data_IF_302191474226
#
_entry.id   IF_302191474226
#
_cell.length_a   1.000
_cell.length_b   1.000
_cell.length_c   1.000
_cell.angle_alpha   90.00
_cell.angle_beta   90.00
_cell.angle_gamma   90.00
#
_symmetry.space_group_name_H-M   'P 1'
#
loop_
_entity.id
_entity.type
_entity.pdbx_description
1 polymer ?
#
# COMPACT_ATOMS: atom_id res chain seq x y z
N UNK A 1 -44.78 76.40 5.81
CA UNK A 1 -43.60 76.49 6.85
C UNK A 1 -43.46 75.56 7.81
N UNK A 2 -42.15 74.66 7.86
CA UNK A 2 -41.56 73.64 8.43
C UNK A 2 -42.23 73.23 10.08
N UNK A 3 -42.87 71.83 9.83
CA UNK A 3 -41.44 71.19 10.47
C UNK A 3 -42.18 69.87 10.65
N UNK A 4 -40.94 68.66 10.38
CA UNK A 4 -40.93 67.29 10.77
C UNK A 4 -40.93 66.63 11.46
N UNK A 5 -42.28 65.54 11.52
CA UNK A 5 -41.44 64.40 12.40
C UNK A 5 -42.64 62.93 13.00
N UNK A 6 -42.39 62.15 11.52
CA UNK A 6 -42.98 60.48 11.81
C UNK A 6 -42.68 60.28 13.49
N UNK A 7 -42.80 58.94 14.07
CA UNK A 7 -43.92 58.26 13.61
C UNK A 7 -44.15 57.53 14.96
N UNK A 8 -44.92 57.43 15.31
CA UNK A 8 -45.77 56.26 16.66
C UNK A 8 -45.59 54.55 15.86
N UNK A 9 -44.82 53.77 17.12
CA UNK A 9 -45.76 52.56 17.06
C UNK A 9 -45.02 51.90 18.15
N UNK A 10 -45.53 51.34 19.21
CA UNK A 10 -45.44 50.44 20.28
C UNK A 10 -44.88 49.51 20.64
N UNK A 11 -44.05 48.96 21.61
CA UNK A 11 -43.56 47.73 22.18
C UNK A 11 -44.30 47.22 23.07
N UNK A 12 -44.38 45.97 23.45
CA UNK A 12 -44.89 45.51 24.60
C UNK A 12 -43.90 44.35 24.77
N UNK A 13 -43.24 44.82 26.19
CA UNK A 13 -42.01 44.11 27.31
C UNK A 13 -42.78 42.67 27.20
N UNK A 14 -42.03 41.52 26.92
CA UNK A 14 -41.92 39.68 27.25
C UNK A 14 -40.62 39.95 28.57
N UNK A 15 -40.87 39.19 29.77
CA UNK A 15 -39.94 38.54 30.74
C UNK A 15 -38.93 37.93 30.08
N UNK A 16 -37.71 38.09 31.30
CA UNK A 16 -36.54 37.58 31.37
C UNK A 16 -37.51 36.01 32.06
N UNK A 17 -37.44 34.95 31.65
CA UNK A 17 -37.26 33.56 32.31
C UNK A 17 -36.13 32.53 31.98
N UNK A 18 -35.19 32.76 32.35
CA UNK A 18 -34.08 31.53 32.78
C UNK A 18 -34.64 30.33 33.43
N UNK A 19 -34.30 29.49 32.70
CA UNK A 19 -34.56 27.93 33.19
C UNK A 19 -32.87 27.43 33.48
N UNK A 20 -32.65 27.89 34.67
CA UNK A 20 -31.11 27.07 35.35
C UNK A 20 -31.62 25.78 35.22
N UNK A 21 -30.94 24.53 34.41
CA UNK A 21 -30.85 23.18 34.98
C UNK A 21 -29.44 22.96 34.87
N UNK A 22 -29.06 22.12 36.18
CA UNK A 22 -27.68 21.86 36.99
C UNK A 22 -27.16 20.71 35.81
N UNK A 23 -25.55 21.62 35.65
CA UNK A 23 -24.87 19.99 35.82
C UNK A 23 -24.97 19.47 37.29
N UNK A 24 -25.25 18.08 36.88
CA UNK A 24 -25.19 17.19 37.82
C UNK A 24 -26.28 15.90 36.84
N UNK A 25 -25.34 15.26 36.27
CA UNK A 25 -26.55 13.69 35.62
C UNK A 25 -25.51 13.34 34.30
N UNK A 26 -24.38 12.75 33.42
CA UNK A 26 -23.99 12.17 32.42
C UNK A 26 -22.97 11.64 33.09
N UNK A 27 -23.12 10.30 33.93
CA UNK A 27 -22.11 9.59 33.97
C UNK A 27 -23.37 8.34 33.93
N UNK A 28 -23.97 8.07 32.33
CA UNK A 28 -23.62 6.61 32.11
C UNK A 28 -24.41 7.17 30.78
N UNK A 29 -23.77 6.86 29.45
CA UNK A 29 -24.23 5.59 28.62
C UNK A 29 -23.07 5.72 27.33
N UNK A 30 -22.48 4.32 27.17
CA UNK A 30 -22.85 3.57 25.32
C UNK A 30 -21.74 4.35 24.81
N UNK A 31 -20.31 3.67 24.35
CA UNK A 31 -19.29 3.52 23.30
C UNK A 31 -20.07 3.21 22.24
N UNK A 32 -20.50 4.28 21.31
CA UNK A 32 -21.10 4.15 19.55
C UNK A 32 -19.95 3.58 19.12
N UNK A 33 -20.18 2.44 18.86
CA UNK A 33 -19.05 1.73 18.10
C UNK A 33 -18.57 2.13 16.51
N UNK A 34 -19.24 2.88 15.84
CA UNK A 34 -19.11 3.58 14.61
C UNK A 34 -18.66 5.00 14.72
N UNK A 35 -18.31 5.39 15.90
CA UNK A 35 -17.62 6.67 16.43
C UNK A 35 -16.23 7.30 15.32
N UNK A 36 -16.29 8.18 14.74
CA UNK A 36 -14.91 8.82 13.98
C UNK A 36 -13.89 8.97 14.88
N UNK A 37 -13.35 7.75 15.43
CA UNK A 37 -12.47 8.10 16.68
C UNK A 37 -10.87 8.29 15.86
N UNK A 38 -9.80 9.49 16.74
CA UNK A 38 -8.52 9.42 16.30
C UNK A 38 -7.98 9.79 17.44
N UNK A 39 -6.42 9.12 17.38
CA UNK A 39 -5.94 9.02 18.60
C UNK A 39 -4.27 9.33 18.45
N UNK A 40 -3.48 9.49 18.99
CA UNK A 40 -2.11 9.96 19.13
C UNK A 40 -1.17 9.42 19.55
N UNK A 41 -0.59 8.10 19.13
CA UNK A 41 0.39 7.00 19.58
C UNK A 41 1.48 7.47 18.18
N UNK A 42 2.95 6.77 18.41
CA UNK A 42 3.69 6.96 17.80
C UNK A 42 4.93 6.23 18.34
N UNK A 43 5.10 5.13 17.30
CA UNK A 43 6.64 4.27 17.33
C UNK A 43 7.42 4.46 16.38
N UNK A 44 8.77 5.22 16.82
CA UNK A 44 10.17 5.48 16.35
C UNK A 44 11.21 4.21 16.25
N UNK A 45 11.50 3.49 14.93
CA UNK A 45 11.85 2.58 14.50
C UNK A 45 13.58 3.50 13.62
N UNK A 46 14.54 2.89 14.41
CA UNK A 46 15.77 3.13 14.91
C UNK A 46 16.23 2.43 13.30
N UNK A 47 17.43 2.40 13.21
CA UNK A 47 18.56 2.68 11.81
C UNK A 47 19.86 2.12 12.28
N UNK A 48 20.38 0.59 11.94
CA UNK A 48 21.32 0.08 12.17
C UNK A 48 22.14 -0.29 10.69
N UNK A 49 23.16 0.73 10.11
CA UNK A 49 23.97 -0.01 9.31
C UNK A 49 25.43 0.32 9.67
N UNK A 50 25.95 -1.07 10.07
CA UNK A 50 27.58 -0.89 9.65
C UNK A 50 27.83 -2.51 9.16
N UNK A 51 29.00 -2.40 8.83
CA UNK A 51 29.54 -3.01 7.64
C UNK A 51 30.31 -4.09 7.61
N UNK A 52 30.67 -5.30 7.10
CA UNK A 52 31.40 -7.00 7.38
C UNK A 52 31.92 -6.98 6.17
N UNK A 53 33.39 -7.62 6.18
CA UNK A 53 33.86 -7.96 5.16
C UNK A 53 34.04 -9.64 5.14
N UNK A 54 34.30 -9.85 3.69
CA UNK A 54 34.31 -11.54 3.21
C UNK A 54 35.47 -12.22 3.75
N UNK A 55 35.71 -13.23 4.12
CA UNK A 55 37.01 -14.19 3.21
C UNK A 55 36.17 -15.69 2.73
N UNK A 56 37.09 -15.57 1.50
CA UNK A 56 36.86 -16.65 0.65
C UNK A 56 37.09 -18.40 1.02
N UNK A 57 37.42 -18.96 -0.03
CA UNK A 57 37.84 -19.81 -0.21
C UNK A 57 37.38 -21.24 -1.41
N UNK A 58 37.96 -20.97 -2.65
CA UNK A 58 38.86 -22.37 -3.22
C UNK A 58 37.75 -23.50 -3.42
N UNK A 59 37.64 -23.56 -4.26
CA UNK A 59 37.38 -25.08 -5.20
C UNK A 59 37.24 -26.60 -4.97
N UNK A 60 36.75 -27.00 -5.74
CA UNK A 60 37.12 -28.69 -6.28
C UNK A 60 35.62 -29.17 -7.21
N UNK A 61 36.67 -29.62 -8.35
CA UNK A 61 35.53 -30.31 -9.38
C UNK A 61 35.79 -31.55 -9.22
N UNK A 62 34.92 -32.41 -10.29
CA UNK A 62 35.50 -34.01 -11.16
C UNK A 62 34.16 -34.37 -10.01
N UNK A 63 33.60 -35.92 -10.76
CA UNK A 63 33.68 -36.11 -12.34
C UNK A 63 32.42 -37.67 -12.07
N UNK A 64 31.78 -37.25 -13.51
CA UNK A 64 30.75 -38.61 -13.86
C UNK A 64 31.56 -39.62 -14.03
N UNK A 65 30.94 -40.83 -13.34
CA UNK A 65 30.98 -42.37 -13.40
C UNK A 65 29.60 -42.76 -14.34
N UNK A 66 30.08 -43.44 -15.07
CA UNK A 66 28.48 -44.04 -16.41
C UNK A 66 28.19 -45.57 -15.45
N UNK A 67 26.91 -45.66 -15.91
CA UNK A 67 26.21 -47.02 -15.48
C UNK A 67 26.16 -47.66 -16.55
N UNK A 68 27.58 -49.12 -15.81
CA UNK A 68 27.11 -50.46 -16.59
C UNK A 68 25.96 -51.47 -15.64
N UNK A 69 25.45 -51.78 -16.31
CA UNK A 69 24.25 -52.65 -16.11
C UNK A 69 24.92 -54.38 -15.98
N UNK A 70 24.98 -54.84 -14.72
CA UNK A 70 25.48 -56.01 -14.60
C UNK A 70 24.76 -57.19 -13.98
N UNK A 71 24.49 -58.33 -14.85
CA UNK A 71 23.21 -59.01 -14.65
C UNK A 71 23.07 -58.93 -13.18
N UNK A 72 22.13 -59.60 -12.42
CA UNK A 72 21.98 -59.95 -11.00
C UNK A 72 21.95 -61.35 -11.15
N UNK A 73 21.96 -61.98 -10.10
CA UNK A 73 22.11 -63.40 -9.81
C UNK A 73 20.95 -63.61 -9.08
N UNK A 74 19.99 -64.61 -9.38
CA UNK A 74 18.57 -65.04 -8.64
C UNK A 74 18.25 -65.09 -7.24
N UNK A 75 19.34 -64.81 -6.42
CA UNK A 75 19.11 -64.51 -4.66
C UNK A 75 19.26 -63.01 -4.89
N UNK A 76 19.83 -62.50 -5.84
CA UNK A 76 19.57 -61.12 -5.60
C UNK A 76 18.56 -59.98 -5.84
N UNK A 77 17.91 -60.72 -7.01
CA UNK A 77 16.87 -60.49 -7.91
C UNK A 77 15.95 -60.65 -6.91
N UNK A 78 15.73 -61.29 -5.80
CA UNK A 78 14.91 -62.14 -4.61
C UNK A 78 15.13 -60.89 -3.68
N UNK A 79 16.10 -60.19 -3.49
CA UNK A 79 16.04 -59.39 -2.42
C UNK A 79 15.66 -57.97 -3.07
N UNK A 80 16.22 -57.93 -4.22
CA UNK A 80 15.58 -56.68 -4.82
C UNK A 80 13.79 -56.55 -4.91
N UNK A 81 13.14 -57.22 -5.39
CA UNK A 81 12.20 -57.59 -5.24
C UNK A 81 11.31 -57.44 -3.89
N UNK A 82 12.02 -57.47 -2.26
CA UNK A 82 11.60 -57.71 -1.58
C UNK A 82 11.93 -55.96 -1.02
N UNK A 83 12.85 -55.71 -1.33
CA UNK A 83 13.44 -54.30 -0.61
C UNK A 83 12.71 -53.10 -1.39
N UNK A 84 12.55 -53.31 -2.93
CA UNK A 84 11.83 -51.87 -3.17
C UNK A 84 10.32 -51.63 -2.53
N UNK A 85 9.12 -52.08 -2.29
CA UNK A 85 8.01 -52.28 -1.96
C UNK A 85 8.42 -51.56 -0.65
N UNK A 86 9.50 -52.19 0.33
CA UNK A 86 9.50 -51.73 1.67
C UNK A 86 10.10 -49.82 1.25
N UNK A 87 11.24 -49.77 0.61
CA UNK A 87 11.27 -48.39 0.28
C UNK A 87 10.30 -47.43 -0.33
N UNK A 88 8.98 -47.78 -1.27
CA UNK A 88 8.11 -47.67 -1.68
C UNK A 88 7.25 -47.09 -0.79
N UNK A 89 7.15 -47.80 0.39
CA UNK A 89 6.33 -47.50 1.86
C UNK A 89 7.09 -46.77 2.82
N UNK A 90 8.08 -46.27 2.69
CA UNK A 90 8.71 -45.48 3.13
C UNK A 90 10.13 -45.68 4.34
N UNK A 91 9.40 -47.02 4.97
CA UNK A 91 10.71 -47.69 5.86
C UNK A 91 12.18 -47.50 5.76
N UNK A 92 12.69 -46.78 6.85
CA UNK A 92 13.65 -46.49 7.51
C UNK A 92 15.30 -47.85 7.20
N UNK A 93 16.21 -47.65 6.89
CA UNK A 93 17.24 -48.71 6.83
C UNK A 93 17.40 -49.61 7.72
N UNK A 94 17.22 -49.17 9.13
CA UNK A 94 16.96 -50.19 10.81
C UNK A 94 15.88 -50.64 10.37
N UNK A 95 14.75 -50.18 10.25
CA UNK A 95 13.54 -51.70 9.76
C UNK A 95 13.26 -52.51 8.64
N UNK A 96 13.92 -51.61 8.05
CA UNK A 96 14.03 -52.73 6.51
C UNK A 96 14.72 -53.86 6.80
N UNK A 97 15.88 -53.83 7.83
CA UNK A 97 16.96 -54.98 8.25
C UNK A 97 16.11 -56.03 9.19
N UNK A 98 15.20 -55.38 9.86
CA UNK A 98 14.40 -55.74 11.44
C UNK A 98 13.27 -56.58 10.32
N UNK A 99 12.60 -56.03 9.30
CA UNK A 99 11.42 -56.76 8.56
C UNK A 99 11.96 -57.75 7.97
N UNK A 100 13.33 -57.75 7.09
CA UNK A 100 14.09 -58.81 6.68
C UNK A 100 14.42 -60.17 7.00
N UNK A 101 14.98 -59.35 8.36
CA UNK A 101 15.24 -60.89 9.10
C UNK A 101 14.49 -61.24 9.70
N UNK A 102 13.28 -60.70 10.18
CA UNK A 102 11.96 -61.11 11.07
C UNK A 102 11.15 -61.74 9.98
N UNK A 103 10.25 -61.36 8.82
CA UNK A 103 9.12 -62.07 8.02
C UNK A 103 10.33 -62.58 6.71
N UNK A 104 11.10 -62.52 6.66
CA UNK A 104 11.87 -63.40 5.29
C UNK A 104 12.93 -64.29 5.95
N UNK A 105 13.54 -64.09 7.04
CA UNK A 105 14.54 -65.11 7.15
C UNK A 105 15.77 -64.62 6.93
N UNK A 106 16.41 -63.64 6.19
CA UNK A 106 17.15 -62.83 5.32
C UNK A 106 18.31 -61.90 5.89
N UNK A 107 19.43 -62.34 6.94
CA UNK A 107 19.82 -61.82 7.15
C UNK A 107 21.07 -61.09 6.50
N UNK A 108 20.55 -59.53 6.21
CA UNK A 108 21.85 -58.48 6.02
C UNK A 108 22.76 -57.44 6.24
N UNK A 109 23.40 -57.17 5.99
CA UNK A 109 24.08 -55.77 6.72
C UNK A 109 23.44 -54.59 6.16
N UNK A 110 23.64 -53.26 7.18
CA UNK A 110 23.43 -51.80 6.40
C UNK A 110 24.12 -51.89 5.13
N UNK A 111 25.26 -51.97 4.85
CA UNK A 111 26.19 -51.99 3.65
C UNK A 111 25.47 -52.64 2.64
N UNK A 112 25.14 -53.81 2.74
CA UNK A 112 24.42 -54.55 1.79
C UNK A 112 23.06 -54.20 0.94
N UNK A 113 22.62 -53.66 2.49
CA UNK A 113 20.97 -52.48 1.77
C UNK A 113 21.25 -51.30 1.13
N UNK A 114 22.55 -50.82 1.28
CA UNK A 114 22.73 -49.46 0.84
C UNK A 114 22.97 -49.37 -0.81
N UNK A 115 24.25 -50.64 -0.80
CA UNK A 115 24.47 -51.22 -1.94
C UNK A 115 22.98 -51.61 -2.81
N UNK A 116 22.48 -52.39 -2.69
CA UNK A 116 21.28 -53.01 -2.73
C UNK A 116 20.40 -51.71 -3.50
N UNK A 117 19.86 -50.58 -2.48
CA UNK A 117 19.55 -49.36 -2.67
C UNK A 117 19.73 -48.82 -3.91
N UNK A 118 20.93 -48.86 -4.05
CA UNK A 118 21.83 -47.93 -5.34
C UNK A 118 21.85 -48.60 -6.76
N UNK A 119 21.97 -50.37 -6.41
CA UNK A 119 21.61 -51.19 -7.46
C UNK A 119 19.98 -51.19 -7.82
N UNK A 120 19.27 -50.31 -7.15
CA UNK A 120 17.27 -49.92 -7.42
C UNK A 120 17.25 -48.76 -7.96
N UNK A 121 18.34 -48.40 -8.18
CA UNK A 121 18.18 -46.62 -8.61
C UNK A 121 17.03 -46.01 -7.61
N UNK A 122 16.76 -46.18 -6.63
CA UNK A 122 15.66 -45.66 -5.91
C UNK A 122 16.60 -44.41 -5.28
N UNK A 123 16.20 -42.69 -5.78
CA UNK A 123 16.60 -41.83 -5.61
C UNK A 123 16.26 -41.23 -3.98
N UNK A 124 16.76 -40.55 -3.22
CA UNK A 124 15.65 -39.63 -2.17
C UNK A 124 14.68 -39.16 -2.56
N UNK A 125 14.28 -38.58 -3.74
CA UNK A 125 13.58 -38.09 -4.32
C UNK A 125 11.82 -39.25 -4.25
N UNK A 126 11.94 -40.50 -4.24
CA UNK A 126 11.21 -41.36 -4.65
C UNK A 126 10.83 -42.24 -3.34
N UNK A 127 11.08 -41.34 -2.26
CA UNK A 127 10.36 -41.65 -1.08
C UNK A 127 9.73 -40.74 -0.64
N UNK A 128 8.42 -41.14 -0.22
CA UNK A 128 7.42 -39.90 -0.14
C UNK A 128 7.71 -38.85 0.84
N UNK A 129 7.88 -37.94 0.66
CA UNK A 129 9.01 -36.23 1.86
C UNK A 129 7.96 -36.79 2.65
N UNK A 130 8.13 -37.11 3.71
CA UNK A 130 7.23 -37.05 5.01
C UNK A 130 6.67 -35.76 4.97
N UNK A 131 5.20 -35.29 5.75
CA UNK A 131 4.98 -33.87 5.73
C UNK A 131 5.80 -33.42 6.29
N UNK A 132 6.93 -32.09 6.26
CA UNK A 132 8.09 -31.68 7.15
C UNK A 132 6.70 -30.65 7.99
N UNK A 133 7.21 -30.61 9.53
CA UNK A 133 6.02 -30.46 10.39
C UNK A 133 6.50 -28.83 10.75
N UNK A 134 4.89 -28.38 11.44
CA UNK A 134 5.00 -27.43 11.91
C UNK A 134 4.86 -25.81 10.96
N UNK A 135 3.93 -24.59 11.02
CA UNK A 135 3.99 -23.67 10.36
C UNK A 135 5.39 -22.84 10.97
N UNK A 136 6.27 -22.23 9.77
CA UNK A 136 7.28 -21.03 10.12
C UNK A 136 7.21 -20.63 11.60
N UNK A 137 7.95 -20.56 12.18
CA UNK A 137 8.08 -19.60 13.66
C UNK A 137 7.67 -18.01 12.77
N UNK A 138 6.97 -17.27 13.56
CA UNK A 138 6.40 -16.20 13.51
C UNK A 138 8.35 -15.47 13.06
N UNK A 139 9.09 -15.36 13.56
CA UNK A 139 10.82 -14.39 13.50
C UNK A 139 10.88 -14.87 12.49
N UNK A 140 10.91 -16.47 12.03
CA UNK A 140 11.30 -16.63 10.57
C UNK A 140 10.95 -16.38 9.18
N UNK A 141 9.57 -16.13 9.75
CA UNK A 141 8.37 -15.72 8.49
C UNK A 141 8.28 -14.23 8.46
N UNK A 142 8.64 -13.83 9.54
CA UNK A 142 8.69 -11.85 9.25
C UNK A 142 10.17 -11.59 8.79
N UNK A 143 11.29 -12.51 8.75
CA UNK A 143 12.41 -12.39 8.27
C UNK A 143 12.68 -12.28 7.12
N UNK A 144 11.78 -13.57 6.63
CA UNK A 144 11.96 -14.00 4.98
C UNK A 144 10.62 -13.18 4.09
N UNK A 145 9.60 -12.34 4.94
CA UNK A 145 8.45 -11.52 4.08
C UNK A 145 9.24 -9.97 4.40
N UNK A 146 9.88 -9.95 5.29
CA UNK A 146 10.61 -8.34 5.45
C UNK A 146 11.99 -8.35 4.22
N UNK A 147 12.64 -9.71 4.42
CA UNK A 147 14.15 -9.54 3.45
C UNK A 147 13.43 -9.70 1.66
N UNK A 148 12.75 -9.77 1.51
CA UNK A 148 11.90 -10.17 -0.07
C UNK A 148 10.88 -8.82 -0.14
N UNK A 149 10.43 -8.38 1.02
CA UNK A 149 10.42 -6.85 0.28
C UNK A 149 11.16 -5.68 -0.13
N UNK A 150 12.82 -5.75 0.78
CA UNK A 150 13.30 -5.19 0.99
C UNK A 150 14.06 -5.70 -0.77
N UNK A 151 14.13 -6.49 -1.51
CA UNK A 151 13.85 -6.74 -2.44
C UNK A 151 16.04 -7.87 -2.12
N UNK A 152 15.83 -7.98 -1.46
CA UNK A 152 17.06 -8.80 -0.91
C UNK A 152 17.05 -10.34 -1.85
N UNK A 153 18.39 -10.69 -2.25
CA UNK A 153 18.87 -11.72 -2.68
C UNK A 153 18.37 -12.85 -1.73
N UNK A 154 18.75 -14.33 -2.58
CA UNK A 154 18.94 -15.54 -1.85
C UNK A 154 19.88 -15.59 -0.33
N UNK A 155 21.27 -15.52 -0.68
CA UNK A 155 22.11 -15.00 0.29
C UNK A 155 22.48 -13.90 0.78
N UNK A 156 21.95 -13.00 0.71
CA UNK A 156 21.55 -11.68 1.82
C UNK A 156 20.13 -11.94 2.47
N UNK A 157 19.40 -12.91 2.00
CA UNK A 157 17.72 -13.24 2.73
C UNK A 157 18.69 -14.19 3.67
N UNK A 158 19.46 -15.23 3.29
CA UNK A 158 20.10 -16.07 4.39
C UNK A 158 20.73 -15.69 5.29
N UNK A 159 22.05 -14.61 4.93
CA UNK A 159 22.65 -13.94 6.25
C UNK A 159 21.79 -12.94 7.05
N UNK A 160 20.68 -12.54 6.63
CA UNK A 160 20.18 -11.46 7.69
C UNK A 160 18.82 -12.22 8.31
N UNK A 161 18.42 -13.39 7.88
CA UNK A 161 17.76 -14.78 8.72
C UNK A 161 18.86 -15.06 9.88
N UNK A 162 19.83 -15.44 9.32
CA UNK A 162 20.74 -15.64 10.50
C UNK A 162 21.51 -14.64 11.66
N UNK A 163 21.16 -13.81 11.12
CA UNK A 163 21.44 -12.22 12.18
C UNK A 163 20.20 -12.09 12.47
N UNK A 164 18.77 -12.19 12.12
CA UNK A 164 17.78 -11.69 13.30
C UNK A 164 17.18 -12.99 14.18
N UNK A 165 17.83 -14.11 13.48
CA UNK A 165 16.89 -15.18 14.20
C UNK A 165 18.06 -16.48 15.08
N UNK A 166 18.83 -16.10 14.88
CA UNK A 166 20.48 -16.97 14.82
C UNK A 166 20.12 -18.63 14.37
N UNK A 167 19.03 -18.76 13.66
CA UNK A 167 19.01 -19.74 12.76
C UNK A 167 20.04 -20.19 11.28
N UNK A 168 21.06 -20.66 11.58
CA UNK A 168 21.68 -20.88 10.19
C UNK A 168 20.93 -22.22 9.07
N UNK A 169 20.82 -21.23 8.08
CA UNK A 169 19.83 -22.21 7.25
C UNK A 169 21.20 -22.11 5.90
N UNK A 170 20.33 -23.03 4.80
CA UNK A 170 21.36 -23.23 3.43
C UNK A 170 20.20 -22.31 2.46
N UNK A 171 20.97 -22.10 1.53
CA UNK A 171 19.73 -21.30 0.53
C UNK A 171 18.73 -21.41 -0.47
N UNK A 172 18.98 -23.35 -0.36
CA UNK A 172 17.72 -24.15 -0.57
C UNK A 172 16.86 -23.98 0.39
N UNK A 173 17.51 -24.13 1.93
CA UNK A 173 16.64 -23.68 2.64
C UNK A 173 15.62 -22.54 2.70
N UNK A 174 16.30 -21.52 2.60
CA UNK A 174 15.71 -20.01 2.13
C UNK A 174 14.35 -20.28 0.92
N UNK A 175 14.90 -20.66 -0.07
CA UNK A 175 13.72 -20.66 -1.16
C UNK A 175 12.75 -21.73 -1.03
N UNK A 176 13.13 -23.18 -0.25
CA UNK A 176 11.49 -23.45 0.64
C UNK A 176 10.88 -22.98 1.57
N UNK A 177 12.00 -21.86 2.49
CA UNK A 177 10.45 -21.14 3.10
C UNK A 177 9.92 -20.35 2.24
N UNK A 178 10.28 -19.66 1.11
CA UNK A 178 9.60 -18.47 0.26
C UNK A 178 8.59 -19.56 -0.25
N UNK A 179 8.91 -20.16 -1.07
CA UNK A 179 7.90 -21.12 -1.69
C UNK A 179 6.74 -21.57 -0.52
N UNK A 180 6.70 -22.07 1.07
CA UNK A 180 5.85 -22.00 1.90
C UNK A 180 5.25 -20.85 2.07
N UNK A 181 5.61 -19.75 1.97
CA UNK A 181 4.85 -18.80 1.89
C UNK A 181 4.46 -18.09 0.94
N UNK A 182 4.25 -18.75 -0.04
CA UNK A 182 3.93 -18.32 -1.07
C UNK A 182 4.41 -17.24 -1.77
N UNK A 183 5.78 -16.72 -1.87
CA UNK A 183 6.81 -15.37 -2.01
C UNK A 183 7.27 -15.57 -3.11
N UNK A 184 7.52 -14.82 -4.30
CA UNK A 184 8.84 -14.89 -5.44
C UNK A 184 9.74 -14.07 -5.01
N UNK A 185 10.97 -14.39 -5.31
CA UNK A 185 11.87 -12.91 -5.63
C UNK A 185 11.61 -11.85 -5.94
N UNK A 186 11.96 -10.76 -5.93
CA UNK A 186 11.79 -9.61 -6.57
C UNK A 186 12.62 -9.22 -7.78
N UNK A 187 12.22 -9.36 -9.06
CA UNK A 187 12.87 -9.13 -10.03
C UNK A 187 13.82 -7.96 -10.37
N UNK A 188 15.06 -8.10 -10.83
CA UNK A 188 16.07 -7.45 -10.95
C UNK A 188 16.89 -6.66 -11.68
N UNK A 189 16.32 -6.45 -12.35
CA UNK A 189 16.74 -5.93 -14.23
C UNK A 189 18.04 -5.85 -14.30
N UNK A 190 19.05 -5.58 -13.31
CA UNK A 190 20.75 -5.02 -13.18
C UNK A 190 20.96 -6.70 -12.62
N UNK A 191 20.36 -7.15 -11.73
CA UNK A 191 21.31 -8.81 -11.34
C UNK A 191 21.41 -9.29 -12.99
N UNK A 192 19.85 -9.46 -13.48
CA UNK A 192 19.88 -9.89 -14.22
C UNK A 192 20.80 -9.34 -15.94
N UNK A 193 21.25 -8.40 -16.10
CA UNK A 193 22.29 -7.63 -16.66
C UNK A 193 21.27 -6.79 -18.22
N UNK A 194 19.55 -6.92 -17.51
CA UNK A 194 19.13 -6.09 -18.74
C UNK A 194 19.47 -4.62 -18.72
N UNK A 195 19.64 -4.30 -17.69
CA UNK A 195 19.67 -2.84 -17.56
C UNK A 195 21.18 -2.51 -16.88
N UNK A 196 21.83 -1.16 -17.58
CA UNK A 196 22.62 -0.61 -16.76
C UNK A 196 22.48 -0.11 -15.55
N UNK A 197 23.45 0.36 -14.82
CA UNK A 197 23.06 1.40 -13.78
C UNK A 197 22.94 3.04 -14.32
N UNK A 198 23.62 2.93 -15.15
CA UNK A 198 23.57 4.20 -16.03
C UNK A 198 22.21 4.75 -16.60
N UNK A 199 21.48 3.70 -17.06
CA UNK A 199 20.48 3.55 -17.60
C UNK A 199 19.41 4.08 -16.86
N UNK A 200 19.50 3.46 -15.71
CA UNK A 200 18.77 3.84 -14.29
C UNK A 200 18.59 5.11 -13.33
N UNK A 201 19.81 5.67 -14.05
CA UNK A 201 19.99 6.90 -13.29
C UNK A 201 19.53 8.11 -15.03
N UNK A 202 20.16 7.80 -15.85
CA UNK A 202 19.36 8.69 -16.75
C UNK A 202 17.62 8.44 -16.70
N UNK A 203 16.87 7.19 -16.63
CA UNK A 203 15.48 7.43 -16.43
C UNK A 203 14.73 7.49 -15.33
N UNK A 204 15.78 8.19 -14.34
CA UNK A 204 15.43 8.70 -13.01
C UNK A 204 15.59 10.59 -13.48
N UNK A 205 16.89 10.45 -14.08
CA UNK A 205 16.84 11.86 -14.38
C UNK A 205 15.44 12.67 -15.59
N UNK A 206 15.44 11.94 -16.72
CA UNK A 206 14.53 12.20 -17.46
C UNK A 206 13.20 11.97 -16.58
N UNK A 207 12.96 11.05 -15.49
CA UNK A 207 11.29 11.15 -15.30
C UNK A 207 11.47 12.44 -13.98
N UNK A 208 12.56 12.99 -13.59
CA UNK A 208 12.05 14.05 -12.77
C UNK A 208 11.77 15.57 -13.86
N UNK A 209 12.54 15.38 -14.54
CA UNK A 209 12.88 16.82 -15.77
C UNK A 209 11.59 16.38 -16.84
N UNK A 210 11.62 15.37 -17.17
CA UNK A 210 10.20 15.36 -18.53
C UNK A 210 8.94 15.03 -18.01
N UNK A 211 9.11 13.94 -17.16
CA UNK A 211 7.70 13.36 -17.13
C UNK A 211 7.39 14.43 -15.66
N UNK A 212 7.68 15.54 -14.96
CA UNK A 212 7.81 16.85 -13.75
C UNK A 212 7.00 15.80 -12.78
N UNK A 213 8.22 14.71 -12.54
CA UNK A 213 7.96 14.15 -11.18
C UNK A 213 9.18 14.49 -9.92
N UNK A 214 9.83 15.53 -10.29
CA UNK A 214 11.20 16.04 -9.68
C UNK A 214 10.62 15.56 -8.10
N UNK A 215 9.60 15.93 -7.60
CA UNK A 215 9.03 15.60 -6.01
C UNK A 215 8.46 14.06 -5.29
N UNK A 216 9.00 13.30 -6.41
CA UNK A 216 8.67 11.63 -6.25
C UNK A 216 9.40 11.25 -5.35
N UNK A 217 9.46 10.57 -4.48
CA UNK A 217 10.22 9.86 -3.67
C UNK A 217 10.44 8.26 -3.90
N UNK A 218 11.68 7.75 -3.56
CA UNK A 218 12.31 6.07 -4.19
C UNK A 218 11.03 5.14 -4.67
N UNK A 219 10.70 4.96 -3.78
CA UNK A 219 9.28 4.37 -3.46
C UNK A 219 7.96 4.84 -4.84
N UNK A 220 8.04 5.63 -5.29
CA UNK A 220 7.08 5.84 -6.57
C UNK A 220 7.67 5.92 -7.29
N UNK A 221 9.29 6.66 -7.39
CA UNK A 221 10.37 6.63 -8.49
C UNK A 221 10.65 5.57 -9.11
N UNK A 222 10.16 4.07 -8.12
CA UNK A 222 10.55 2.86 -8.38
C UNK A 222 8.85 2.43 -9.04
N UNK A 223 7.94 3.10 -9.08
CA UNK A 223 6.66 2.65 -9.71
C UNK A 223 6.85 2.79 -11.23
N UNK A 224 7.37 4.67 -11.26
CA UNK A 224 7.48 5.24 -12.83
C UNK A 224 8.03 4.49 -13.30
N UNK A 225 9.66 3.84 -12.81
CA UNK A 225 10.29 3.27 -13.60
C UNK A 225 10.10 1.68 -14.21
N UNK A 226 9.38 1.17 -13.76
CA UNK A 226 8.38 0.11 -13.97
C UNK A 226 7.29 0.48 -14.61
N UNK A 227 6.72 1.54 -14.90
CA UNK A 227 5.26 1.51 -15.65
C UNK A 227 5.82 2.50 -17.00
N UNK A 228 6.67 3.00 -16.92
CA UNK A 228 7.09 3.71 -17.90
C UNK A 228 8.33 3.75 -18.81
N UNK A 229 9.29 3.24 -17.71
CA UNK A 229 10.67 2.49 -18.17
C UNK A 229 10.85 1.18 -18.58
N UNK A 230 9.84 -0.01 -17.90
CA UNK A 230 9.92 -0.98 -18.08
C UNK A 230 11.36 -1.64 -17.35
N UNK A 231 11.59 -0.84 -16.21
CA UNK A 231 12.91 -1.09 -15.51
C UNK A 231 12.49 -1.72 -14.25
N UNK A 232 12.29 -2.81 -13.79
CA UNK A 232 12.56 -3.49 -12.59
C UNK A 232 13.57 -3.80 -11.72
N UNK A 233 13.95 -2.41 -10.91
CA UNK A 233 15.09 -2.96 -9.68
C UNK A 233 14.05 -2.66 -8.60
N UNK A 234 14.96 -3.27 -7.26
CA UNK A 234 15.07 -3.26 -6.05
C UNK A 234 14.43 -1.64 -5.77
N UNK A 235 14.07 -1.44 -4.59
CA UNK A 235 13.62 -0.09 -4.10
C UNK A 235 14.75 0.68 -3.79
N UNK A 236 16.30 -0.50 -2.89
CA UNK A 236 17.02 0.35 -2.17
C UNK A 236 17.91 0.72 -3.21
N UNK A 237 17.89 0.12 -4.85
CA UNK A 237 18.65 0.71 -5.59
C UNK A 237 18.11 2.42 -6.06
N UNK A 238 16.93 2.55 -6.21
CA UNK A 238 16.27 3.37 -6.42
C UNK A 238 16.58 4.60 -5.49
N UNK A 239 16.67 4.09 -3.91
CA UNK A 239 17.17 4.89 -2.88
C UNK A 239 18.27 5.26 -3.36
N UNK A 240 19.90 5.15 -3.48
CA UNK A 240 20.62 5.31 -3.44
C UNK A 240 20.94 5.98 -4.70
N UNK A 241 20.53 5.65 -5.76
CA UNK A 241 20.07 6.83 -7.02
C UNK A 241 19.79 8.23 -6.86
N UNK A 242 18.28 8.12 -6.27
CA UNK A 242 18.05 10.02 -5.37
C UNK A 242 18.85 10.34 -4.74
N UNK A 243 19.68 9.70 -3.77
CA UNK A 243 20.26 10.13 -2.88
C UNK A 243 21.75 10.71 -3.35
N UNK A 244 21.90 9.86 -4.72
CA UNK A 244 23.14 11.29 -5.79
C UNK A 244 22.59 12.17 -6.43
N UNK A 245 21.50 12.04 -7.08
CA UNK A 245 20.73 12.93 -8.41
C UNK A 245 19.78 14.16 -7.29
N UNK A 246 19.48 13.95 -5.73
CA UNK A 246 18.67 14.77 -4.88
C UNK A 246 18.61 14.51 -3.45
N UNK A 247 20.10 14.80 -3.11
CA UNK A 247 20.68 14.83 -2.06
C UNK A 247 19.68 15.37 -0.88
N UNK A 248 19.61 16.77 -1.43
CA UNK A 248 18.58 17.89 -0.95
C UNK A 248 17.14 17.24 -0.43
N UNK A 249 16.46 17.08 -1.56
CA UNK A 249 15.04 16.94 -1.68
C UNK A 249 15.20 15.37 -0.66
N UNK A 250 15.87 14.39 -1.21
CA UNK A 250 16.12 13.49 0.11
C UNK A 250 15.99 13.28 1.35
N UNK A 251 16.73 14.19 1.83
CA UNK A 251 17.01 15.13 3.58
C UNK A 251 15.55 15.88 3.82
N UNK A 252 15.44 16.70 3.21
CA UNK A 252 14.02 17.36 3.48
C UNK A 252 12.58 16.83 3.26
N UNK A 253 12.27 15.10 2.96
CA UNK A 253 11.87 13.64 3.24
C UNK A 253 11.82 13.65 4.80
N UNK A 254 13.17 13.32 4.91
CA UNK A 254 13.25 12.63 6.37
C UNK A 254 12.65 13.58 7.45
N UNK A 255 12.57 15.15 7.10
CA UNK A 255 12.74 16.02 8.09
C UNK A 255 10.48 16.37 8.70
N UNK A 256 10.26 15.90 7.28
CA UNK A 256 8.78 16.22 7.41
C UNK A 256 7.76 14.73 7.49
N UNK A 257 8.03 14.30 8.82
CA UNK A 257 7.56 13.36 9.60
C UNK A 257 6.37 13.70 10.43
N UNK A 258 4.92 14.10 9.58
CA UNK A 258 3.81 14.03 10.00
C UNK A 258 3.30 12.76 11.72
N UNK A 259 2.86 13.11 12.61
CA UNK A 259 2.18 12.31 13.44
C UNK A 259 1.45 11.93 12.97
N UNK A 260 1.40 10.71 13.16
CA UNK A 260 0.42 9.45 12.50
C UNK A 260 -0.81 9.12 13.51
N UNK A 261 -2.18 9.72 13.07
CA UNK A 261 -2.77 9.29 13.46
C UNK A 261 -3.85 8.17 13.43
N UNK A 262 -4.12 7.54 14.06
CA UNK A 262 -4.77 6.02 13.68
C UNK A 262 -6.33 6.86 13.43
N UNK A 263 -7.33 6.39 12.13
CA UNK A 263 -8.35 6.30 11.70
C UNK A 263 -8.95 5.15 11.66
N UNK A 264 -10.05 5.07 12.02
CA UNK A 264 -10.90 3.53 12.14
C UNK A 264 -11.99 3.92 11.02
N UNK A 265 -12.63 3.13 10.31
CA UNK A 265 -13.30 2.56 8.83
C UNK A 265 -13.94 1.55 9.24
N UNK A 266 -14.83 0.93 8.96
CA UNK A 266 -15.37 -0.45 8.89
C UNK A 266 -15.26 -1.02 7.88
N UNK A 267 -15.15 -0.55 6.67
CA UNK A 267 -15.02 -0.85 5.07
C UNK A 267 -15.29 0.35 4.53
N UNK A 268 -15.05 -0.19 2.60
CA UNK A 268 -15.73 0.79 1.36
C UNK A 268 -17.06 1.67 2.00
N UNK A 269 -17.07 2.19 1.71
CA UNK A 269 -18.38 3.74 1.60
C UNK A 269 -18.81 3.65 3.03
N UNK A 270 -17.78 3.08 3.98
CA UNK A 270 -18.17 3.47 5.17
C UNK A 270 -17.97 4.94 5.47
N UNK A 271 -17.27 5.92 5.33
CA UNK A 271 -17.01 7.24 5.23
C UNK A 271 -16.46 7.58 3.60
N UNK A 272 -17.34 8.56 3.48
CA UNK A 272 -16.91 9.41 2.57
C UNK A 272 -16.55 10.87 2.98
N UNK A 273 -15.00 11.74 2.45
CA UNK A 273 -14.74 12.83 2.95
C UNK A 273 -14.64 13.55 1.73
N UNK A 274 -15.08 14.64 2.30
CA UNK A 274 -15.10 15.90 0.97
C UNK A 274 -14.75 17.36 1.77
N UNK A 275 -13.92 18.42 0.86
CA UNK A 275 -13.45 19.12 0.86
C UNK A 275 -13.16 19.79 -0.65
N UNK A 276 -12.66 21.34 -0.33
CA UNK A 276 -12.30 22.15 -1.38
C UNK A 276 -11.19 22.06 -1.15
N UNK A 277 -10.36 22.76 -2.35
CA UNK A 277 -8.79 23.09 -2.54
C UNK A 277 -9.28 24.40 -3.45
N UNK A 278 -8.30 25.14 -2.98
CA UNK A 278 -8.27 26.35 -3.81
C UNK A 278 -7.07 27.27 -4.20
N UNK A 279 -6.19 26.35 -3.92
CA UNK A 279 -4.43 26.83 -3.91
C UNK A 279 -4.75 27.26 -5.16
N UNK A 280 -5.40 26.88 -6.69
CA UNK A 280 -5.09 27.52 -7.57
C UNK A 280 -6.07 28.77 -8.51
N UNK A 281 -7.01 28.81 -7.05
CA UNK A 281 -7.96 29.67 -7.15
C UNK A 281 -7.52 31.10 -7.65
N UNK A 282 -6.53 31.77 -7.60
CA UNK A 282 -5.65 32.89 -8.00
C UNK A 282 -5.78 32.76 -9.62
N UNK A 283 -5.24 31.76 -10.42
CA UNK A 283 -5.54 30.86 -11.44
C UNK A 283 -7.14 30.69 -12.10
N UNK A 284 -7.97 31.18 -11.66
CA UNK A 284 -9.44 31.02 -11.86
C UNK A 284 -10.17 29.61 -11.63
N UNK A 285 -8.93 28.61 -11.14
CA UNK A 285 -8.89 27.19 -11.01
C UNK A 285 -9.62 26.81 -9.46
N UNK A 286 -10.48 26.20 -9.02
CA UNK A 286 -10.99 25.73 -7.63
C UNK A 286 -11.51 24.11 -8.00
N UNK A 287 -10.78 23.38 -7.29
CA UNK A 287 -11.31 22.01 -7.10
C UNK A 287 -11.88 21.82 -5.98
N UNK A 288 -13.19 20.41 -6.05
CA UNK A 288 -13.85 20.21 -5.15
C UNK A 288 -13.30 18.42 -5.23
N UNK A 289 -13.36 17.90 -3.78
CA UNK A 289 -13.08 16.29 -3.80
C UNK A 289 -13.58 15.33 -2.96
N UNK A 290 -13.70 14.41 -3.66
CA UNK A 290 -14.69 13.10 -2.79
C UNK A 290 -13.78 11.59 -2.88
N UNK A 291 -13.54 11.25 -1.85
CA UNK A 291 -12.96 10.12 -0.95
C UNK A 291 -13.31 9.30 -0.63
N UNK A 292 -12.97 7.77 -0.73
CA UNK A 292 -13.63 6.99 0.29
C UNK A 292 -12.42 7.10 1.71
N UNK A 293 -12.75 6.95 2.57
CA UNK A 293 -11.54 6.67 3.82
C UNK A 293 -10.93 6.07 4.16
N UNK A 294 -11.68 4.48 4.04
CA UNK A 294 -11.31 3.43 4.21
C UNK A 294 -10.06 2.67 3.14
N UNK A 295 -10.87 3.07 1.60
CA UNK A 295 -9.35 2.39 0.44
C UNK A 295 -8.55 3.50 -0.12
N UNK A 296 -8.95 4.95 0.45
CA UNK A 296 -8.21 6.11 0.14
C UNK A 296 -8.81 6.56 -1.26
N UNK A 297 -10.15 6.07 -1.94
CA UNK A 297 -10.26 6.15 -3.77
C UNK A 297 -10.53 7.70 -3.71
N UNK A 298 -10.11 7.63 -4.76
CA UNK A 298 -10.81 9.53 -5.42
C UNK A 298 -12.13 8.80 -6.01
N UNK A 299 -13.50 9.15 -4.81
CA UNK A 299 -14.91 8.77 -5.81
C UNK A 299 -14.74 10.30 -6.90
N UNK A 300 -14.29 11.15 -7.04
CA UNK A 300 -14.96 12.25 -8.00
C UNK A 300 -13.48 13.82 -7.47
N UNK A 301 -13.54 14.46 -8.52
CA UNK A 301 -12.69 15.79 -8.91
C UNK A 301 -13.21 16.82 -9.97
N UNK A 302 -13.96 17.42 -9.16
CA UNK A 302 -14.59 18.52 -9.84
C UNK A 302 -14.08 20.11 -9.80
N UNK A 303 -13.76 20.65 -11.22
CA UNK A 303 -13.21 21.75 -11.55
C UNK A 303 -13.94 22.51 -11.47
N UNK A 304 -13.88 23.56 -11.47
CA UNK A 304 -14.91 25.37 -11.54
C UNK A 304 -14.13 26.33 -10.85
N UNK A 305 -15.03 27.55 -11.75
CA UNK A 305 -14.08 28.73 -11.78
C UNK A 305 -14.18 29.63 -9.79
N UNK A 306 -15.58 28.78 -9.61
CA UNK A 306 -15.89 29.07 -8.06
C UNK A 306 -16.95 28.06 -7.20
N UNK A 307 -15.81 27.89 -5.93
CA UNK A 307 -16.70 26.84 -5.27
C UNK A 307 -17.37 27.40 -4.47
N UNK A 308 -18.44 28.62 -4.45
CA UNK A 308 -18.83 29.60 -3.79
C UNK A 308 -20.85 28.68 -4.09
N UNK A 309 -20.98 27.97 -4.92
CA UNK A 309 -22.27 27.59 -5.06
C UNK A 309 -22.50 26.36 -4.38
N UNK A 310 -23.39 25.91 -2.93
CA UNK A 310 -23.62 24.65 -2.68
C UNK A 310 -24.52 23.89 -3.53
N UNK A 311 -25.11 24.14 -4.47
CA UNK A 311 -25.67 23.36 -5.44
C UNK A 311 -24.86 22.74 -6.21
N UNK A 312 -23.79 23.03 -6.38
CA UNK A 312 -22.79 22.07 -7.18
C UNK A 312 -22.16 21.16 -6.94
N UNK A 313 -22.11 21.31 -5.53
CA UNK A 313 -21.61 20.17 -4.40
C UNK A 313 -22.77 19.42 -4.15
N UNK A 314 -23.28 19.73 -3.93
CA UNK A 314 -24.88 19.25 -3.95
C UNK A 314 -25.48 18.02 -4.94
N UNK A 315 -24.85 18.35 -6.15
CA UNK A 315 -24.92 18.09 -7.49
C UNK A 315 -24.12 16.86 -7.75
N UNK A 316 -22.67 17.25 -7.51
CA UNK A 316 -21.38 16.08 -7.35
C UNK A 316 -21.80 14.84 -6.28
N UNK A 317 -22.28 15.05 -5.16
CA UNK A 317 -22.54 14.21 -4.37
C UNK A 317 -23.81 13.26 -5.01
N UNK A 318 -24.47 13.94 -5.16
CA UNK A 318 -25.90 13.09 -6.21
C UNK A 318 -25.72 11.88 -7.41
N UNK A 319 -24.37 12.90 -7.98
CA UNK A 319 -23.98 11.94 -9.13
C UNK A 319 -23.12 10.71 -8.75
N UNK A 320 -22.01 11.22 -7.71
CA UNK A 320 -21.37 9.92 -7.29
C UNK A 320 -22.01 8.93 -6.44
N UNK A 321 -23.21 9.23 -5.52
CA UNK A 321 -24.13 8.38 -5.27
C UNK A 321 -24.74 7.36 -5.93
N UNK A 322 -25.28 8.03 -7.12
CA UNK A 322 -26.04 7.68 -8.34
C UNK A 322 -24.40 6.29 -9.42
N UNK A 323 -23.70 6.77 -9.07
CA UNK A 323 -22.18 6.02 -9.90
C UNK A 323 -22.12 4.79 -8.60
N UNK A 324 -22.04 5.34 -7.71
CA UNK A 324 -21.43 4.02 -6.78
C UNK A 324 -22.85 2.94 -6.51
N UNK A 325 -23.90 3.43 -6.64
CA UNK A 325 -25.31 2.52 -6.72
C UNK A 325 -25.92 2.73 -5.34
N UNK A 326 -25.26 4.00 -4.75
CA UNK A 326 -25.68 4.17 -3.23
C UNK A 326 -25.60 5.15 -2.68
N UNK A 327 -26.02 5.47 -0.93
CA UNK A 327 -25.22 6.49 -0.28
C UNK A 327 -24.06 6.04 0.27
N UNK A 328 -23.21 6.59 0.96
CA UNK A 328 -22.10 6.25 2.15
C UNK A 328 -22.67 6.01 3.74
N UNK A 329 -22.76 5.30 4.15
CA UNK A 329 -22.67 5.37 5.47
C UNK A 329 -22.63 6.69 6.70
N UNK A 330 -21.52 7.25 5.58
CA UNK A 330 -21.30 8.39 6.68
C UNK A 330 -21.12 9.69 5.96
N UNK A 331 -21.17 10.61 5.99
CA UNK A 331 -20.30 11.94 4.89
C UNK A 331 -20.01 12.43 5.94
N UNK A 332 -18.36 12.78 5.49
CA UNK A 332 -17.90 14.05 6.40
C UNK A 332 -17.19 15.22 5.73
N UNK A 333 -17.41 16.57 5.87
CA UNK A 333 -16.94 17.55 5.23
C UNK A 333 -17.11 18.63 7.07
N UNK A 334 -15.72 19.60 6.19
CA UNK A 334 -15.82 20.88 7.10
C UNK A 334 -17.20 21.71 7.08
N UNK A 335 -17.11 22.19 8.23
CA UNK A 335 -18.30 22.94 8.28
C UNK A 335 -18.66 24.53 7.59
N UNK A 336 -19.22 24.42 6.17
CA UNK A 336 -19.29 25.66 5.45
C UNK A 336 -20.48 25.89 4.91
N UNK A 337 -20.82 26.98 4.57
CA UNK A 337 -22.49 27.52 3.82
C UNK A 337 -22.74 26.46 2.78
N UNK A 338 -21.47 25.91 1.70
CA UNK A 338 -21.23 25.55 0.76
C UNK A 338 -21.81 24.49 0.98
N UNK A 339 -21.43 23.28 2.08
CA UNK A 339 -21.78 22.14 2.23
C UNK A 339 -23.67 21.83 2.07
N UNK A 340 -24.04 22.62 2.90
CA UNK A 340 -25.55 22.75 3.40
C UNK A 340 -26.60 21.86 3.23
N UNK A 341 -26.16 22.01 1.62
CA UNK A 341 -27.38 21.21 0.64
C UNK A 341 -26.79 20.04 0.77
N UNK A 342 -25.58 19.42 0.28
CA UNK A 342 -25.31 18.12 0.34
C UNK A 342 -25.35 17.17 1.40
N UNK A 343 -25.14 17.90 2.95
CA UNK A 343 -25.74 17.47 3.94
C UNK A 343 -27.21 17.20 4.28
N UNK A 344 -27.95 18.12 3.57
CA UNK A 344 -29.75 17.93 3.75
C UNK A 344 -29.72 16.86 3.22
N UNK A 345 -29.67 16.78 1.66
CA UNK A 345 -29.66 15.35 1.22
C UNK A 345 -29.01 14.11 1.75
N UNK A 346 -28.04 14.16 1.96
CA UNK A 346 -27.34 12.93 2.67
C UNK A 346 -28.11 12.22 3.65
N UNK A 347 -28.92 13.17 4.83
CA UNK A 347 -29.60 13.24 6.07
C UNK A 347 -31.22 12.67 5.33
N UNK A 348 -31.65 13.39 4.59
CA UNK A 348 -33.17 12.91 4.07
C UNK A 348 -33.29 12.00 3.31
N UNK A 349 -32.27 11.41 1.83
CA UNK A 349 -32.14 10.47 1.41
C UNK A 349 -31.77 9.10 2.59
N UNK A 350 -31.31 9.07 3.06
CA UNK A 350 -30.64 8.39 3.85
C UNK A 350 -32.25 7.62 4.97
N UNK A 351 -32.67 8.99 5.64
CA UNK A 351 -34.15 8.92 6.06
C UNK A 351 -34.98 7.88 5.29
N UNK A 352 -35.12 8.66 4.38
CA UNK A 352 -36.42 8.19 3.42
C UNK A 352 -36.50 6.78 2.74
N UNK A 353 -34.88 6.19 2.95
CA UNK A 353 -34.38 5.14 1.90
C UNK A 353 -33.50 3.89 2.77
N UNK A 354 -33.02 4.26 3.97
CA UNK A 354 -32.19 3.06 4.89
C UNK A 354 -33.06 2.70 6.12
N UNK A 355 -34.70 3.28 6.62
CA UNK A 355 -35.61 2.27 7.19
C UNK A 355 -34.60 3.30 8.91
N UNK A 356 -34.13 4.43 8.49
CA UNK A 356 -33.78 4.40 9.76
C UNK A 356 -34.07 6.06 10.48
N UNK A 357 -34.26 6.21 12.01
CA UNK A 357 -34.91 7.71 12.53
C UNK A 357 -34.39 8.58 12.08
N UNK A 358 -34.84 9.92 12.04
CA UNK A 358 -34.27 11.64 11.67
C UNK A 358 -32.95 11.50 12.16
N UNK A 359 -33.26 11.07 14.00
CA UNK A 359 -31.81 11.12 14.67
C UNK A 359 -30.54 10.49 14.08
N UNK A 360 -31.27 8.77 13.80
CA UNK A 360 -29.65 8.49 13.04
C UNK A 360 -29.09 9.00 11.79
N UNK A 361 -30.42 9.79 11.29
CA UNK A 361 -30.03 10.34 9.73
C UNK A 361 -29.09 11.96 9.92
N UNK A 362 -29.30 12.06 11.08
CA UNK A 362 -28.37 13.70 11.46
C UNK A 362 -27.17 12.77 11.80
N UNK A 363 -27.23 11.93 12.17
CA UNK A 363 -25.94 11.08 12.70
C UNK A 363 -24.36 10.67 11.56
N UNK A 364 -25.61 10.35 10.27
CA UNK A 364 -25.13 9.95 9.12
C UNK A 364 -24.07 11.09 8.46
N UNK A 365 -24.37 12.61 8.37
CA UNK A 365 -24.21 13.59 8.61
C UNK A 365 -22.81 14.04 9.38
N UNK A 366 -21.04 14.20 9.18
CA UNK A 366 -20.24 14.45 10.54
C UNK A 366 -19.75 15.87 9.73
N UNK A 367 -20.22 17.20 10.37
CA UNK A 367 -18.91 17.89 10.38
C UNK A 367 -17.97 18.26 10.81
N UNK A 368 -16.85 18.24 10.74
CA UNK A 368 -15.46 18.37 11.20
C UNK A 368 -14.58 19.50 11.52
N UNK A 369 -14.06 19.80 11.90
CA UNK A 369 -13.06 20.66 11.92
C UNK A 369 -11.71 20.45 10.85
N UNK A 370 -11.39 21.31 9.77
CA UNK A 370 -10.49 21.38 9.13
C UNK A 370 -9.12 20.44 9.30
N UNK A 371 -9.12 20.52 10.64
CA UNK A 371 -7.91 19.50 10.78
C UNK A 371 -7.82 18.22 10.87
N UNK A 372 -9.49 17.70 11.09
CA UNK A 372 -9.98 16.44 11.65
C UNK A 372 -10.84 15.35 9.82
N UNK A 373 -10.26 16.49 9.12
CA UNK A 373 -11.05 16.09 7.94
C UNK A 373 -9.48 15.21 7.00
N UNK A 374 -8.85 14.63 7.78
CA UNK A 374 -7.08 14.37 7.73
C UNK A 374 -7.09 13.33 6.33
N UNK A 375 -7.61 13.22 5.84
CA UNK A 375 -8.06 11.55 4.50
C UNK A 375 -7.99 12.97 2.90
N UNK A 376 -9.09 13.55 3.48
CA UNK A 376 -8.63 14.57 2.14
C UNK A 376 -7.83 15.46 2.12
N UNK A 377 -7.34 16.04 3.32
CA UNK A 377 -6.48 16.94 3.23
C UNK A 377 -4.72 16.53 2.95
N UNK A 378 -4.95 15.11 3.71
CA UNK A 378 -3.62 13.80 2.99
C UNK A 378 -3.71 14.10 1.32
N UNK A 379 -4.76 13.72 0.93
CA UNK A 379 -5.14 14.13 -0.92
C UNK A 379 -4.62 15.53 -1.68
N UNK A 380 -4.94 16.57 -0.97
CA UNK A 380 -4.45 17.65 -1.14
C UNK A 380 -3.43 18.08 -0.51
N UNK A 381 -2.39 17.57 0.50
CA UNK A 381 -1.00 17.78 0.66
C UNK A 381 -0.55 17.00 -0.75
N UNK A 382 -0.51 15.59 -1.29
CA UNK A 382 -0.27 14.65 -2.15
C UNK A 382 -0.50 16.01 -3.63
N UNK A 383 -1.23 16.83 -3.93
CA UNK A 383 -1.64 17.27 -4.67
C UNK A 383 -0.79 18.45 -5.09
N UNK A 384 -0.62 19.40 -3.57
CA UNK A 384 0.06 20.03 -3.97
C UNK A 384 1.64 20.03 -3.73
N UNK A 385 2.10 18.90 -3.69
CA UNK A 385 3.60 18.20 -3.59
C UNK A 385 3.96 17.53 -4.86
N UNK A 386 3.23 17.03 -5.57
CA UNK A 386 3.19 16.36 -6.68
C UNK A 386 2.60 17.09 -7.87
N UNK A 387 1.71 18.04 -8.27
CA UNK A 387 1.54 18.41 -9.37
C UNK A 387 1.20 20.34 -9.14
N UNK A 388 0.29 21.20 -7.74
CA UNK A 388 0.12 21.73 -7.85
C UNK A 388 1.44 23.12 -8.32
N UNK A 389 2.71 22.72 -7.62
CA UNK A 389 3.96 23.45 -7.80
C UNK A 389 4.30 23.30 -9.40
N UNK A 390 4.43 22.46 -10.03
CA UNK A 390 4.75 22.58 -10.93
C UNK A 390 3.58 23.24 -12.16
N UNK A 391 2.79 23.20 -12.08
CA UNK A 391 1.58 24.12 -12.43
C UNK A 391 1.51 25.53 -12.05
N UNK A 392 1.66 25.78 -11.01
CA UNK A 392 1.94 27.14 -10.65
C UNK A 392 3.63 27.86 -11.61
N UNK A 393 4.26 26.95 -11.24
CA UNK A 393 5.59 27.31 -12.19
C UNK A 393 5.44 27.49 -13.11
N UNK A 394 4.79 26.76 -14.15
CA UNK A 394 4.79 26.44 -15.44
C UNK A 394 3.67 28.30 -15.70
N UNK A 395 2.70 27.93 -14.79
CA UNK A 395 1.99 29.50 -15.38
C UNK A 395 2.70 30.41 -15.03
N UNK A 396 3.22 30.44 -14.00
CA UNK A 396 4.06 31.98 -13.92
C UNK A 396 5.07 32.38 -14.58
N UNK A 397 5.98 31.10 -15.94
CA UNK A 397 6.80 31.54 -16.38
C UNK A 397 5.85 31.88 -17.72
N UNK A 398 4.86 30.97 -17.89
CA UNK A 398 4.01 31.93 -19.18
C UNK A 398 3.38 33.69 -19.01
N UNK A 399 3.24 33.90 -18.30
CA UNK A 399 2.93 35.24 -17.07
C UNK A 399 4.26 35.97 -17.62
N UNK A 400 5.87 35.65 -16.85
CA UNK A 400 6.84 36.07 -17.12
C UNK A 400 7.36 36.59 -19.02
N UNK A 401 6.76 35.90 -19.42
CA UNK A 401 7.25 34.99 -20.98
C UNK A 401 6.12 36.17 -21.67
N UNK A 402 4.94 36.78 -21.35
CA UNK A 402 4.01 37.78 -22.04
C UNK A 402 2.99 36.48 -22.62
N UNK A 403 3.20 35.29 -22.70
CA UNK A 403 2.27 34.36 -23.41
C UNK A 403 0.96 34.63 -22.65
N UNK A 404 0.57 34.47 -21.63
CA UNK A 404 -0.67 34.35 -20.76
C UNK A 404 -0.46 35.91 -20.05
N UNK A 405 -1.66 36.23 -20.28
CA UNK A 405 -2.08 37.58 -19.89
C UNK A 405 -3.62 37.39 -18.29
N UNK A 406 -3.78 37.51 -17.53
CA UNK A 406 -4.40 37.11 -16.37
C UNK A 406 -5.56 37.95 -16.24
N UNK A 407 -5.47 39.33 -17.01
CA UNK A 407 -6.71 40.02 -17.23
C UNK A 407 -7.78 39.77 -18.49
N UNK A 408 -7.33 39.06 -19.45
CA UNK A 408 -7.94 38.71 -20.50
C UNK A 408 -8.82 37.55 -19.95
N UNK A 409 -10.21 38.04 -19.87
CA UNK A 409 -11.51 37.20 -19.62
C UNK A 409 -11.45 36.22 -20.84
N UNK A 410 -10.72 35.67 -21.92
CA UNK A 410 -10.65 34.84 -22.75
C UNK A 410 -9.34 33.88 -22.02
N UNK A 411 -8.30 34.33 -21.64
CA UNK A 411 -6.95 33.50 -20.87
C UNK A 411 -7.68 32.96 -19.70
N UNK A 412 -8.01 34.21 -19.11
CA UNK A 412 -8.57 33.83 -17.43
C UNK A 412 -9.41 32.83 -17.20
N UNK A 413 -10.15 32.48 -18.26
CA UNK A 413 -11.24 31.44 -18.36
C UNK A 413 -9.94 29.73 -18.64
N UNK A 414 -10.60 29.08 -17.50
CA UNK A 414 -10.09 27.89 -17.63
C UNK A 414 -10.08 27.32 -18.97
N UNK A 415 -9.61 27.16 -19.69
CA UNK A 415 -9.50 26.60 -21.65
C UNK A 415 -9.93 25.15 -20.76
N UNK A 416 -11.34 24.79 -21.24
CA UNK A 416 -11.73 24.00 -21.04
C UNK A 416 -10.79 22.84 -21.21
N UNK A 417 -10.09 21.62 -20.51
CA UNK A 417 -10.13 20.62 -20.51
C UNK A 417 -8.29 19.78 -20.66
N UNK A 418 -7.76 20.75 -21.58
CA UNK A 418 -6.74 20.63 -22.26
C UNK A 418 -5.95 20.20 -21.66
N UNK A 419 -5.23 20.94 -20.04
CA UNK A 419 -4.56 20.47 -19.40
C UNK A 419 -4.52 19.63 -18.11
N UNK A 420 -6.20 19.85 -17.74
CA UNK A 420 -6.70 18.90 -17.21
C UNK A 420 -7.06 17.60 -17.19
N UNK A 421 -7.38 17.00 -18.94
CA UNK A 421 -6.98 15.85 -18.66
C UNK A 421 -6.04 15.32 -18.71
N UNK A 422 -4.96 15.63 -19.44
CA UNK A 422 -3.45 15.13 -18.87
C UNK A 422 -3.55 14.81 -17.02
N UNK A 423 -3.71 16.05 -16.56
CA UNK A 423 -3.76 15.84 -14.91
C UNK A 423 -4.34 14.42 -14.19
N UNK A 424 -5.57 14.35 -15.24
CA UNK A 424 -6.62 13.20 -14.62
C UNK A 424 -6.31 11.76 -15.00
N UNK A 425 -5.57 12.09 -16.16
CA UNK A 425 -5.19 11.14 -17.02
C UNK A 425 -3.52 10.59 -16.43
N UNK A 426 -2.65 11.56 -15.74
CA UNK A 426 -1.97 11.16 -15.16
C UNK A 426 -2.11 11.15 -13.50
N UNK A 427 -2.84 11.37 -13.23
CA UNK A 427 -2.40 10.64 -11.69
C UNK A 427 -2.68 9.37 -11.98
N UNK A 428 -1.44 8.54 -10.78
CA UNK A 428 -1.38 6.79 -11.29
C UNK A 428 -3.14 5.80 -10.97
N UNK A 429 -2.96 4.90 -11.40
CA UNK A 429 -3.77 3.88 -11.38
C UNK A 429 -4.17 3.69 -10.04
N UNK A 430 -3.30 3.87 -9.05
CA UNK A 430 -3.45 3.49 -8.19
C UNK A 430 -4.06 4.63 -6.88
N UNK A 431 -4.73 5.24 -7.57
CA UNK A 431 -5.90 6.44 -6.83
C UNK A 431 -7.16 6.08 -7.68
N UNK A 432 -7.43 6.07 -8.66
CA UNK A 432 -8.55 5.75 -8.98
C UNK A 432 -9.25 3.95 -8.20
#
# INVERSE_FOLDING_TARGET
>A
MNNINHHSTTIPETSNHEPQTSLNDINDLASDPDGVYTTDHSDYSGSDDEHFSSPGDTDSEYSEVENTILDLSPRDQRIKNLVEPLFRKGHKGPEIIRILSQDHGIKISPRTLSRKRNECSLRRCDLSRAPIPAPLSPEVRGSILSSQSKGMNLKEMQVRLYKETGVEVSVRTVQRYMKKLGVKLLQNDLLDGKVTIDRVLEAITDARENLLQNNAGYRRMRMILMRHYNIRVPRQIVYYALKQIDPDGMALRLRQACKRRIYWTLGPNHIWACDGHDKLKPFGITIYGFIDAWSRKILGMFVHVTNNNPRHIACYFLHLASKAGGLPLKLTSDYGTKTIDMAKLQMRLSHAYAGITTKQAVDRMHFTKSTHNQKIKSLWSQMMKQHNRSIKDDIMNEIDSGRYDQEDGVQNVPKECRYLGGLIQSLPKTIR
#
